data_IF_399335622038
#
_entry.id   IF_399335622038
#
_cell.length_a   1.000
_cell.length_b   1.000
_cell.length_c   1.000
_cell.angle_alpha   90.00
_cell.angle_beta   90.00
_cell.angle_gamma   90.00
#
_symmetry.space_group_name_H-M   'P 1'
#
loop_
_entity.id
_entity.type
_entity.pdbx_description
1 polymer ?
#
# COMPACT_ATOMS: atom_id res chain seq x y z
N UNK A 1 17.04 16.49 21.99
CA UNK A 1 15.90 15.35 20.91
C UNK A 1 14.43 15.86 21.48
N UNK A 2 13.72 16.49 20.32
CA UNK A 2 12.43 16.71 20.54
C UNK A 2 11.77 15.15 20.34
N UNK A 3 10.60 15.36 21.22
CA UNK A 3 9.79 13.97 21.38
C UNK A 3 9.02 14.23 20.68
N UNK A 4 8.68 12.81 19.48
CA UNK A 4 7.96 12.42 18.83
C UNK A 4 6.81 12.73 19.15
N UNK A 5 5.91 13.31 18.42
CA UNK A 5 4.72 13.77 18.50
C UNK A 5 3.77 12.43 18.98
N UNK A 6 2.87 12.41 20.35
CA UNK A 6 1.89 11.78 20.55
C UNK A 6 1.61 11.03 19.19
N UNK A 7 0.69 11.51 18.36
CA UNK A 7 -0.35 11.25 17.24
C UNK A 7 0.88 10.18 16.41
N UNK A 8 2.06 10.64 16.22
CA UNK A 8 2.75 9.22 15.56
C UNK A 8 3.22 8.14 15.93
N UNK A 9 3.36 8.33 17.27
CA UNK A 9 3.44 6.93 18.73
C UNK A 9 2.35 6.40 17.96
N UNK A 10 1.51 6.62 17.91
CA UNK A 10 0.21 6.37 17.96
C UNK A 10 -0.45 5.71 16.78
N UNK A 11 -0.02 6.11 15.68
CA UNK A 11 -0.24 5.52 14.46
C UNK A 11 0.69 4.30 14.39
N UNK A 12 2.17 4.68 14.43
CA UNK A 12 3.27 3.67 14.55
C UNK A 12 2.89 2.29 15.52
N UNK A 13 2.36 2.48 16.64
CA UNK A 13 1.72 1.31 17.12
C UNK A 13 0.74 0.45 16.55
N UNK A 14 -0.44 1.77 15.71
CA UNK A 14 -1.14 0.69 15.44
C UNK A 14 -0.51 0.36 14.15
N UNK A 15 0.51 0.39 13.22
CA UNK A 15 1.11 -0.26 12.36
C UNK A 15 2.13 -1.22 12.66
N UNK A 16 2.80 -1.07 13.42
CA UNK A 16 3.75 -2.18 14.34
C UNK A 16 2.81 -3.34 14.67
N UNK A 17 1.83 -2.86 15.74
CA UNK A 17 0.94 -3.85 16.34
C UNK A 17 -0.80 -4.69 15.44
N UNK A 18 -0.44 -4.28 14.50
CA UNK A 18 -1.48 -4.86 13.52
C UNK A 18 -2.83 -5.97 13.58
N UNK A 19 -2.03 -7.09 14.20
CA UNK A 19 -2.99 -8.38 14.83
C UNK A 19 -3.45 -7.88 16.23
N UNK A 20 -2.96 -6.97 16.99
CA UNK A 20 -3.91 -6.58 18.43
C UNK A 20 -4.83 -5.62 17.76
N UNK A 21 -4.42 -4.81 16.74
CA UNK A 21 -5.89 -3.31 16.71
C UNK A 21 -6.51 -4.45 15.81
N UNK A 22 -6.28 -5.70 15.33
CA UNK A 22 -7.36 -6.57 14.59
C UNK A 22 -8.29 -6.94 15.52
N UNK A 23 -7.87 -7.75 16.65
CA UNK A 23 -8.35 -8.27 18.16
C UNK A 23 -9.23 -7.39 19.03
N UNK A 24 -8.49 -6.39 18.86
CA UNK A 24 -9.43 -5.16 20.27
C UNK A 24 -10.49 -4.66 19.06
N UNK A 25 -10.65 -4.68 17.63
CA UNK A 25 -11.65 -4.38 16.70
C UNK A 25 -13.40 -5.74 17.11
N UNK A 26 -12.07 -6.94 16.90
CA UNK A 26 -13.12 -7.78 17.17
C UNK A 26 -13.70 -7.89 18.46
N UNK A 27 -13.11 -7.83 19.36
CA UNK A 27 -13.49 -8.12 20.60
C UNK A 27 -14.81 -6.79 21.10
N UNK A 28 -14.52 -5.91 20.22
CA UNK A 28 -15.74 -4.55 20.17
C UNK A 28 -16.95 -5.15 19.49
N UNK A 29 -16.97 -6.40 18.85
CA UNK A 29 -18.48 -6.55 18.42
C UNK A 29 -18.33 -6.27 16.62
N UNK A 30 -17.32 -4.98 16.26
CA UNK A 30 -17.64 -5.40 14.98
C UNK A 30 -16.37 -6.57 13.70
N UNK A 31 -17.42 -6.85 12.91
CA UNK A 31 -16.61 -8.01 11.61
C UNK A 31 -15.75 -7.00 11.03
N UNK A 32 -14.99 -8.52 10.73
CA UNK A 32 -13.63 -7.73 10.51
C UNK A 32 -13.65 -8.69 8.82
N UNK A 33 -13.20 -7.71 7.52
CA UNK A 33 -13.22 -7.76 5.94
C UNK A 33 -11.86 -8.02 5.67
N UNK A 34 -10.76 -8.97 5.44
CA UNK A 34 -9.53 -8.79 5.50
C UNK A 34 -9.47 -8.81 3.52
N UNK A 35 -8.44 -7.64 3.39
CA UNK A 35 -8.43 -7.28 2.40
C UNK A 35 -7.33 -7.13 1.68
N UNK A 36 -6.97 -8.22 0.62
CA UNK A 36 -5.65 -8.24 -0.18
C UNK A 36 -5.35 -7.46 -1.76
N UNK A 37 -4.53 -7.19 -1.46
CA UNK A 37 -4.20 -5.78 -2.47
C UNK A 37 -4.76 -4.58 -2.68
N UNK A 38 -5.05 -3.69 -3.46
CA UNK A 38 -4.99 -2.12 -3.34
C UNK A 38 -6.73 -1.90 -4.43
N UNK A 39 -7.52 -2.85 -4.75
CA UNK A 39 -8.61 -2.75 -5.70
C UNK A 39 -9.56 -3.08 -4.97
N UNK A 40 -9.74 -3.55 -3.24
CA UNK A 40 -10.71 -3.69 -2.75
C UNK A 40 -11.38 -2.17 -2.47
N UNK A 41 -12.56 -2.56 -2.49
CA UNK A 41 -13.49 -1.41 -2.16
C UNK A 41 -13.92 -1.16 -1.01
N UNK A 42 -13.08 -0.39 0.18
CA UNK A 42 -13.16 -0.01 1.52
C UNK A 42 -14.32 0.51 2.35
N UNK A 43 -14.73 1.36 0.73
CA UNK A 43 -16.15 2.20 1.13
C UNK A 43 -16.98 0.96 1.58
N UNK A 44 -17.27 0.12 0.55
CA UNK A 44 -18.74 -0.95 0.40
C UNK A 44 -18.08 -1.93 1.73
N UNK A 45 -17.06 -2.34 2.23
CA UNK A 45 -16.92 -2.88 3.21
C UNK A 45 -17.59 -2.37 4.57
N UNK A 46 -16.56 -0.53 4.25
CA UNK A 46 -17.31 0.28 5.60
C UNK A 46 -18.93 0.48 5.73
N UNK A 47 -18.99 0.46 4.46
CA UNK A 47 -21.02 0.62 4.08
C UNK A 47 -21.68 -0.69 4.61
N UNK A 48 -21.00 -1.45 4.59
CA UNK A 48 -21.50 -3.22 5.58
C UNK A 48 -21.68 -3.01 6.66
N UNK A 49 -20.96 -1.74 7.18
CA UNK A 49 -20.46 -1.74 9.10
C UNK A 49 -19.79 -2.74 8.92
N UNK A 50 -19.11 -3.43 8.66
CA UNK A 50 -17.43 -3.91 8.44
C UNK A 50 -16.45 -3.13 8.79
N UNK A 51 -14.91 -3.33 9.68
CA UNK A 51 -13.87 -2.84 9.76
C UNK A 51 -13.26 -3.47 8.45
N UNK A 52 -12.87 -2.73 6.65
CA UNK A 52 -11.82 -2.99 6.42
C UNK A 52 -10.29 -3.39 7.09
N UNK A 53 -9.70 -4.45 6.85
CA UNK A 53 -8.54 -4.98 7.13
C UNK A 53 -7.78 -5.06 5.32
N UNK A 54 -6.44 -4.55 5.95
CA UNK A 54 -5.79 -4.65 4.24
C UNK A 54 -4.09 -5.71 5.43
N UNK A 55 -4.47 -6.55 4.72
CA UNK A 55 -3.44 -7.95 5.14
C UNK A 55 -2.03 -7.85 4.92
N UNK A 56 -0.62 -8.08 5.48
CA UNK A 56 0.42 -7.71 5.16
C UNK A 56 0.90 -9.12 4.95
N UNK A 57 2.11 -9.45 4.55
CA UNK A 57 2.69 -10.39 4.87
C UNK A 57 4.22 -9.69 6.45
N UNK A 58 4.74 -10.88 6.53
CA UNK A 58 5.45 -10.65 7.76
C UNK A 58 6.64 -11.19 6.79
N UNK A 59 8.09 -10.79 6.86
CA UNK A 59 9.53 -11.04 6.75
C UNK A 59 9.75 -12.30 7.21
N UNK A 60 9.64 -12.28 8.86
CA UNK A 60 10.23 -13.29 9.99
C UNK A 60 8.99 -14.63 9.44
N UNK A 61 7.62 -14.64 9.27
CA UNK A 61 7.69 -15.76 9.19
C UNK A 61 7.69 -17.06 8.30
N UNK A 62 7.59 -18.13 8.37
CA UNK A 62 7.82 -19.44 8.17
C UNK A 62 6.73 -19.67 7.34
N UNK A 63 7.47 -19.56 6.20
CA UNK A 63 6.46 -20.01 4.62
C UNK A 63 6.46 -21.61 4.07
N UNK A 64 6.86 -22.17 4.99
CA UNK A 64 7.17 -23.43 4.27
C UNK A 64 5.85 -24.26 4.13
N UNK A 65 4.66 -24.31 4.91
CA UNK A 65 3.31 -24.44 4.40
C UNK A 65 2.44 -24.37 3.59
N UNK A 66 3.16 -22.65 3.21
CA UNK A 66 2.02 -22.17 2.40
C UNK A 66 3.18 -22.23 0.83
N UNK A 67 4.32 -22.69 1.02
CA UNK A 67 5.05 -22.63 -0.35
C UNK A 67 4.54 -24.16 -0.77
N UNK A 68 4.15 -25.18 0.03
CA UNK A 68 3.58 -26.63 -0.50
C UNK A 68 2.23 -26.20 -1.55
N UNK A 69 1.66 -24.57 -1.61
CA UNK A 69 0.49 -24.52 -2.17
C UNK A 69 0.43 -23.44 -3.50
N UNK A 70 1.52 -22.85 -2.71
CA UNK A 70 1.79 -21.66 -3.85
C UNK A 70 3.02 -21.92 -4.76
N UNK A 71 3.81 -22.55 -4.20
CA UNK A 71 5.01 -22.81 -4.80
C UNK A 71 5.93 -21.46 -4.59
N UNK A 72 7.52 -22.04 -4.89
CA UNK A 72 8.65 -20.63 -4.20
C UNK A 72 8.99 -19.51 -4.96
N UNK A 73 8.36 -19.67 -6.43
CA UNK A 73 8.17 -18.87 -7.40
C UNK A 73 7.05 -17.45 -7.15
N UNK A 74 6.42 -17.01 -6.19
CA UNK A 74 5.67 -16.08 -6.48
C UNK A 74 6.07 -15.08 -5.23
N UNK A 75 5.71 -13.71 -5.44
CA UNK A 75 5.75 -12.76 -4.25
C UNK A 75 5.79 -13.54 -3.22
N UNK A 76 7.51 -13.46 -2.00
CA UNK A 76 7.25 -13.61 -1.01
C UNK A 76 5.93 -13.51 0.28
N UNK A 77 5.26 -12.34 0.33
CA UNK A 77 4.55 -11.61 0.73
C UNK A 77 3.20 -12.03 0.36
N UNK A 78 2.91 -12.46 -0.53
CA UNK A 78 1.58 -13.07 -0.54
C UNK A 78 1.59 -14.77 -0.03
N UNK A 79 2.76 -15.49 -0.12
CA UNK A 79 3.01 -16.33 0.29
C UNK A 79 3.31 -16.11 1.96
N UNK A 80 3.59 -15.44 2.55
CA UNK A 80 3.36 -15.14 3.73
C UNK A 80 1.95 -15.16 4.54
N UNK A 81 1.47 -14.44 3.60
CA UNK A 81 -0.37 -13.99 3.99
C UNK A 81 -0.76 -15.34 4.05
N UNK A 82 -0.81 -16.20 3.13
CA UNK A 82 -1.40 -17.86 3.00
C UNK A 82 -0.93 -18.84 4.41
N UNK A 83 0.44 -18.46 4.73
CA UNK A 83 0.89 -19.01 6.15
C UNK A 83 -0.02 -18.44 7.12
N UNK A 84 0.04 -16.83 7.06
CA UNK A 84 -1.23 -16.69 8.64
C UNK A 84 -2.57 -16.72 8.33
N UNK A 85 -2.98 -17.42 7.34
CA UNK A 85 -4.50 -17.65 6.86
C UNK A 85 -4.41 -19.05 7.59
N UNK A 86 -3.58 -19.98 7.18
CA UNK A 86 -3.26 -21.42 7.60
C UNK A 86 -2.57 -21.31 8.91
N UNK A 87 -2.62 -20.48 9.60
CA UNK A 87 -2.35 -20.58 11.09
C UNK A 87 -3.32 -19.79 11.91
N UNK A 88 -4.10 -19.37 11.42
CA UNK A 88 -5.94 -18.78 11.69
C UNK A 88 -5.06 -17.31 12.11
N UNK A 89 -4.26 -16.61 11.83
CA UNK A 89 -3.87 -14.95 11.87
C UNK A 89 -3.69 -14.32 10.70
N UNK A 90 -4.40 -13.50 10.65
CA UNK A 90 -5.60 -12.43 11.35
C UNK A 90 -6.92 -13.38 11.17
N UNK A 91 -7.54 -13.65 12.19
CA UNK A 91 -8.91 -14.07 12.43
C UNK A 91 -9.92 -12.58 11.72
N UNK A 92 -10.56 -13.49 10.39
CA UNK A 92 -11.45 -12.12 9.78
C UNK A 92 -12.66 -13.09 9.39
N UNK A 93 -13.51 -12.21 9.08
CA UNK A 93 -15.10 -13.15 9.10
C UNK A 93 -15.14 -13.04 7.27
N UNK A 94 -14.94 -12.54 6.54
CA UNK A 94 -14.69 -12.98 5.14
C UNK A 94 -13.25 -12.13 4.57
N UNK A 95 -12.84 -12.90 3.35
CA UNK A 95 -11.75 -12.53 2.60
C UNK A 95 -12.24 -12.10 1.33
N UNK A 96 -11.75 -10.54 0.93
CA UNK A 96 -11.84 -9.76 -0.47
C UNK A 96 -10.27 -9.90 -0.72
N UNK A 97 -10.27 -10.60 -2.04
CA UNK A 97 -8.59 -10.59 -2.82
C UNK A 97 -8.95 -9.80 -3.83
N UNK A 98 -7.95 -8.90 -4.20
CA UNK A 98 -8.12 -8.16 -5.79
C UNK A 98 -7.39 -9.08 -6.67
N UNK A 99 -7.39 -8.40 -7.91
CA UNK A 99 -6.99 -8.87 -8.83
C UNK A 99 -5.82 -7.83 -9.41
N UNK A 100 -4.69 -7.51 -8.66
CA UNK A 100 -4.54 -6.64 -8.71
C UNK A 100 -2.52 -6.75 -9.04
N UNK A 101 -2.72 -8.68 -8.52
CA UNK A 101 -1.04 -8.92 -9.18
C UNK A 101 -1.57 -10.36 -9.64
N UNK A 102 -0.88 -10.55 -10.01
CA UNK A 102 -0.44 -12.45 -10.44
C UNK A 102 -0.36 -12.96 -9.14
N UNK A 103 0.61 -12.59 -8.04
CA UNK A 103 0.22 -13.04 -6.17
C UNK A 103 -0.87 -12.85 -5.79
N UNK A 104 -1.62 -11.56 -5.55
CA UNK A 104 -3.22 -11.84 -5.35
C UNK A 104 -3.67 -12.78 -6.14
N UNK A 105 -4.26 -12.63 -7.54
CA UNK A 105 -4.75 -13.86 -8.11
C UNK A 105 -4.73 -15.29 -7.48
N UNK A 106 -3.57 -16.07 -7.39
CA UNK A 106 -2.95 -17.31 -6.91
C UNK A 106 -3.19 -17.60 -5.96
N UNK A 107 -3.11 -16.39 -4.96
CA UNK A 107 -3.80 -16.80 -3.64
C UNK A 107 -5.40 -16.81 -3.87
N UNK A 108 -5.65 -16.23 -4.21
CA UNK A 108 -7.20 -16.55 -4.18
C UNK A 108 -7.57 -17.93 -4.76
N UNK A 109 -7.24 -18.48 -5.62
CA UNK A 109 -7.66 -19.39 -6.18
C UNK A 109 -7.14 -20.69 -5.20
N UNK A 110 -5.85 -20.49 -4.78
CA UNK A 110 -5.48 -21.08 -3.49
C UNK A 110 -6.61 -21.14 -2.32
N UNK A 111 -6.48 -20.42 -1.92
CA UNK A 111 -7.39 -20.00 -0.36
C UNK A 111 -8.71 -20.51 -0.79
N UNK A 112 -9.33 -20.46 -1.96
CA UNK A 112 -10.89 -21.00 -2.52
C UNK A 112 -11.10 -22.22 -2.46
N UNK A 113 -9.71 -23.01 -3.18
CA UNK A 113 -9.87 -24.22 -3.89
C UNK A 113 -10.12 -25.53 -2.52
N UNK A 114 -9.08 -24.85 -1.48
CA UNK A 114 -8.39 -25.35 -0.10
C UNK A 114 -9.17 -25.72 0.97
N UNK A 115 -10.16 -24.18 0.75
CA UNK A 115 -11.58 -24.33 1.58
C UNK A 115 -12.85 -25.43 0.77
N UNK A 116 -12.85 -25.24 -0.51
CA UNK A 116 -14.06 -26.05 -1.69
C UNK A 116 -13.59 -27.42 -1.43
N UNK A 117 -12.30 -27.68 -1.43
CA UNK A 117 -12.35 -28.89 -1.21
C UNK A 117 -11.86 -30.18 0.20
N UNK A 118 -12.46 -28.80 1.40
CA UNK A 118 -12.14 -29.34 2.52
C UNK A 118 -10.78 -29.79 3.28
N UNK A 119 -9.68 -29.23 2.48
CA UNK A 119 -8.12 -29.55 3.00
C UNK A 119 -7.99 -28.61 4.09
N UNK A 120 -8.31 -27.29 4.19
CA UNK A 120 -8.29 -26.10 4.99
C UNK A 120 -9.69 -25.18 5.09
N UNK A 121 -10.70 -25.98 5.96
CA UNK A 121 -11.88 -25.34 6.38
C UNK A 121 -12.17 -24.40 7.06
N UNK A 122 -10.96 -24.20 7.87
CA UNK A 122 -10.91 -22.95 9.08
C UNK A 122 -10.35 -21.34 7.83
N UNK A 123 -9.84 -21.92 6.91
CA UNK A 123 -9.74 -20.72 5.78
C UNK A 123 -10.78 -19.96 6.04
N UNK A 124 -10.89 -18.52 5.64
CA UNK A 124 -12.06 -17.78 5.67
C UNK A 124 -12.88 -17.97 4.35
N UNK A 125 -14.10 -17.55 4.40
CA UNK A 125 -14.66 -17.50 3.01
C UNK A 125 -14.28 -16.24 2.17
N UNK A 126 -14.10 -16.77 0.76
CA UNK A 126 -13.16 -15.60 0.03
C UNK A 126 -14.02 -15.41 -1.42
N UNK A 127 -13.90 -14.30 -1.78
CA UNK A 127 -13.85 -13.45 -2.64
C UNK A 127 -13.24 -13.01 -3.38
N UNK A 128 -12.97 -12.99 -4.83
CA UNK A 128 -12.32 -12.11 -6.52
C UNK A 128 -13.03 -10.84 -6.08
N UNK A 129 -12.44 -9.68 -5.82
CA UNK A 129 -12.71 -8.59 -6.64
C UNK A 129 -11.38 -8.41 -7.59
N UNK A 130 -12.78 -8.08 -9.25
CA UNK A 130 -12.03 -8.10 -10.04
C UNK A 130 -11.91 -7.08 -10.81
N UNK A 131 -11.31 -6.17 -10.12
CA UNK A 131 -11.12 -4.24 -11.04
C UNK A 131 -9.94 -4.42 -12.26
N UNK A 132 -10.02 -4.13 -12.91
CA UNK A 132 -9.59 -3.72 -14.20
C UNK A 132 -9.55 -2.17 -14.35
N UNK A 133 -7.69 -2.17 -15.29
CA UNK A 133 -7.45 -0.59 -15.19
C UNK A 133 -6.88 0.29 -16.69
N UNK A 134 -7.52 -0.76 -17.37
CA UNK A 134 -7.85 0.14 -18.93
C UNK A 134 -8.36 1.44 -19.08
N UNK A 135 -7.97 2.48 -19.40
CA UNK A 135 -8.65 3.68 -19.56
C UNK A 135 -9.63 3.89 -20.68
N UNK A 136 -10.49 2.81 -20.45
CA UNK A 136 -11.62 2.34 -21.67
C UNK A 136 -13.00 2.69 -21.27
N UNK A 137 -13.72 3.03 -21.47
CA UNK A 137 -15.41 3.16 -21.41
C UNK A 137 -15.84 1.63 -20.90
N UNK A 138 -15.57 0.93 -21.67
CA UNK A 138 -15.76 -0.61 -21.56
C UNK A 138 -15.30 -1.14 -20.15
N UNK A 139 -14.11 -1.15 -20.00
CA UNK A 139 -13.82 -1.35 -18.55
C UNK A 139 -14.25 -0.42 -17.35
N UNK A 140 -14.61 0.67 -17.43
CA UNK A 140 -15.82 1.94 -16.71
C UNK A 140 -16.82 0.62 -16.11
N UNK A 141 -17.81 0.81 -17.15
CA UNK A 141 -19.09 -0.48 -17.02
C UNK A 141 -18.61 -1.75 -16.80
N UNK A 142 -17.30 -2.04 -17.16
CA UNK A 142 -17.36 -3.50 -16.18
C UNK A 142 -16.91 -3.32 -15.04
N UNK A 143 -16.03 -2.39 -14.32
CA UNK A 143 -15.87 -2.54 -12.79
C UNK A 143 -16.61 -1.49 -12.68
N UNK A 144 -18.23 -0.84 -12.59
CA UNK A 144 -19.47 -0.71 -12.19
C UNK A 144 -19.85 -2.12 -11.63
N UNK A 145 -19.85 -2.59 -12.67
CA UNK A 145 -20.64 -4.27 -12.37
C UNK A 145 -20.48 -5.12 -11.68
N UNK A 146 -18.91 -5.33 -11.07
CA UNK A 146 -17.99 -5.68 -10.58
C UNK A 146 -18.13 -5.52 -9.10
N UNK A 147 -18.48 -4.19 -9.01
CA UNK A 147 -18.95 -3.32 -7.72
C UNK A 147 -19.91 -3.26 -7.49
N UNK A 148 -21.15 -3.44 -8.26
CA UNK A 148 -22.30 -3.79 -7.69
C UNK A 148 -22.38 -4.80 -7.16
N UNK A 149 -21.89 -6.21 -7.70
CA UNK A 149 -21.53 -7.63 -7.66
C UNK A 149 -20.64 -7.75 -5.85
N UNK A 150 -20.43 -6.88 -5.54
CA UNK A 150 -19.36 -6.77 -4.45
C UNK A 150 -20.34 -6.36 -3.31
N UNK A 151 -20.79 -5.47 -3.61
CA UNK A 151 -21.89 -4.56 -3.03
C UNK A 151 -22.74 -5.47 -2.60
N UNK A 152 -23.62 -6.01 -3.23
CA UNK A 152 -24.81 -7.01 -3.08
C UNK A 152 -23.87 -8.18 -2.43
N UNK A 153 -23.03 -8.47 -2.79
CA UNK A 153 -22.26 -9.98 -2.05
C UNK A 153 -22.27 -9.70 -0.08
N UNK A 154 -21.57 -8.22 0.06
CA UNK A 154 -21.68 -7.71 1.23
C UNK A 154 -23.13 -7.69 1.95
N UNK A 155 -23.61 -6.93 1.18
CA UNK A 155 -25.19 -7.15 1.64
C UNK A 155 -25.63 -8.10 1.85
N UNK A 156 -25.64 -9.25 1.55
CA UNK A 156 -26.14 -10.43 1.61
C UNK A 156 -25.15 -11.25 2.90
N UNK A 157 -24.12 -10.86 3.08
CA UNK A 157 -23.16 -11.56 3.86
C UNK A 157 -23.09 -10.52 5.46
N UNK A 158 -23.24 -9.20 5.32
CA UNK A 158 -23.62 -8.80 6.68
C UNK A 158 -25.04 -8.52 6.97
N UNK A 159 -25.94 -8.92 6.18
CA UNK A 159 -27.24 -8.64 6.55
C UNK A 159 -28.28 -7.28 6.76
N UNK A 160 -26.81 -6.42 5.75
CA UNK A 160 -27.05 -5.38 6.23
C UNK A 160 -27.51 -4.41 4.70
N UNK A 161 -28.57 -3.61 4.55
CA UNK A 161 -28.49 -2.97 3.35
C UNK A 161 -27.26 -1.65 3.17
N UNK A 162 -26.91 -1.47 2.00
CA UNK A 162 -25.99 -0.51 1.47
C UNK A 162 -26.57 0.41 0.84
N UNK A 163 -27.61 1.54 1.35
CA UNK A 163 -28.07 2.51 0.51
C UNK A 163 -27.12 3.38 0.11
N UNK A 164 -27.95 4.88 0.03
CA UNK A 164 -27.29 5.60 -0.20
C UNK A 164 -26.76 6.53 0.37
N UNK A 165 -27.14 6.42 1.89
CA UNK A 165 -26.81 7.22 2.95
C UNK A 165 -25.39 6.65 3.49
N UNK A 166 -25.83 5.09 3.17
CA UNK A 166 -24.52 4.15 4.34
C UNK A 166 -23.20 4.36 3.23
N UNK A 167 -23.50 4.15 1.73
CA UNK A 167 -22.62 4.74 0.91
C UNK A 167 -21.63 6.38 0.52
N UNK A 168 -22.55 7.35 1.13
CA UNK A 168 -22.44 8.25 0.90
C UNK A 168 -21.28 9.09 2.44
N UNK A 169 -21.90 8.26 3.19
CA UNK A 169 -21.06 8.20 4.97
C UNK A 169 -19.84 7.40 4.64
N UNK A 170 -19.68 6.35 4.52
CA UNK A 170 -18.41 5.60 3.94
C UNK A 170 -17.54 5.93 3.06
N UNK A 171 -17.89 6.86 1.94
CA UNK A 171 -17.41 7.62 0.88
C UNK A 171 -16.53 8.71 1.99
N UNK A 172 -17.36 9.41 2.11
CA UNK A 172 -16.73 10.88 3.17
C UNK A 172 -15.41 10.77 3.88
N UNK A 173 -15.98 9.20 4.78
CA UNK A 173 -15.14 8.80 6.11
C UNK A 173 -13.62 9.03 4.97
N UNK A 174 -13.94 7.95 4.06
CA UNK A 174 -13.07 7.66 3.31
C UNK A 174 -12.20 7.96 2.77
N UNK A 175 -12.44 9.57 1.96
CA UNK A 175 -11.99 10.26 1.40
C UNK A 175 -11.35 11.45 2.08
N UNK A 176 -12.04 11.65 3.66
CA UNK A 176 -11.37 12.06 4.82
C UNK A 176 -10.05 11.85 4.93
N UNK A 177 -9.70 10.62 5.10
CA UNK A 177 -8.27 9.94 5.61
C UNK A 177 -7.64 10.14 4.25
N UNK A 178 -8.00 9.94 3.19
CA UNK A 178 -7.00 10.51 2.01
C UNK A 178 -6.71 11.60 1.35
N UNK A 179 -7.66 12.35 1.76
CA UNK A 179 -7.64 13.91 1.91
C UNK A 179 -5.93 14.09 3.05
N UNK A 180 -6.01 13.38 3.98
CA UNK A 180 -5.34 14.17 5.44
C UNK A 180 -3.67 12.76 4.39
N UNK A 181 -3.59 12.02 3.90
CA UNK A 181 -2.28 11.32 3.57
C UNK A 181 -2.09 12.26 2.07
N UNK A 182 -2.76 12.53 1.48
CA UNK A 182 -2.16 13.82 0.31
C UNK A 182 -1.70 14.80 1.03
N UNK A 183 -2.02 15.71 1.77
CA UNK A 183 -1.53 16.68 2.53
C UNK A 183 -0.49 15.98 3.68
N UNK A 184 -0.60 14.94 4.10
CA UNK A 184 1.01 14.72 4.76
C UNK A 184 2.22 14.37 3.93
N UNK A 185 2.46 14.43 2.19
CA UNK A 185 2.65 14.27 1.71
C UNK A 185 4.09 15.88 1.69
N UNK A 186 3.08 16.64 1.78
CA UNK A 186 3.69 18.04 1.97
C UNK A 186 5.23 17.97 3.29
N UNK A 187 4.83 17.44 4.40
CA UNK A 187 5.51 16.99 5.27
C UNK A 187 6.71 16.74 4.94
N UNK A 188 6.94 15.83 3.47
CA UNK A 188 8.01 15.03 3.39
C UNK A 188 8.40 15.88 2.00
N UNK A 189 7.96 16.63 1.16
CA UNK A 189 8.44 17.33 0.08
C UNK A 189 8.83 18.50 0.06
N UNK A 190 8.26 19.51 1.01
CA UNK A 190 9.15 20.82 1.79
C UNK A 190 10.49 20.78 1.37
N UNK A 191 10.80 22.37 1.33
CA UNK A 191 12.48 22.57 1.17
C UNK A 191 13.16 22.12 2.16
N UNK A 192 12.79 22.00 3.43
CA UNK A 192 13.10 21.13 4.66
C UNK A 192 12.39 20.23 5.41
N UNK A 193 12.24 18.91 4.71
CA UNK A 193 10.98 18.08 4.74
C UNK A 193 11.22 17.67 6.88
N UNK A 194 10.30 17.67 7.44
CA UNK A 194 9.49 17.45 8.55
C UNK A 194 9.25 16.12 8.97
N UNK A 195 9.18 15.02 8.24
CA UNK A 195 8.79 13.89 8.00
C UNK A 195 9.66 12.52 7.42
N UNK A 196 10.08 11.70 8.30
CA UNK A 196 10.87 10.69 7.29
C UNK A 196 9.86 10.23 6.56
N UNK A 197 10.63 9.21 5.57
CA UNK A 197 9.70 8.61 4.53
C UNK A 197 9.40 7.04 5.48
N UNK A 198 9.79 6.34 6.50
CA UNK A 198 9.46 5.54 7.67
C UNK A 198 8.51 5.81 7.88
N UNK A 199 8.09 7.15 8.29
CA UNK A 199 7.09 7.80 9.27
C UNK A 199 5.69 7.88 8.46
N UNK A 200 6.28 8.23 6.90
CA UNK A 200 5.20 8.58 6.50
C UNK A 200 4.50 7.07 5.74
N UNK A 201 4.96 5.84 5.97
CA UNK A 201 4.71 4.72 5.38
C UNK A 201 4.13 3.91 6.13
N UNK A 202 4.62 4.24 8.23
CA UNK A 202 3.86 3.71 8.75
C UNK A 202 2.23 4.28 9.25
N UNK A 203 2.39 6.21 9.06
CA UNK A 203 1.46 6.63 9.23
C UNK A 203 0.07 6.37 8.39
N UNK A 204 0.56 6.25 6.93
CA UNK A 204 -0.12 5.81 5.89
C UNK A 204 -0.74 4.69 5.88
N UNK A 205 -0.06 3.60 6.31
CA UNK A 205 -0.59 2.44 6.73
C UNK A 205 -1.02 1.83 7.47
N UNK A 206 -1.20 2.77 8.71
CA UNK A 206 -2.02 2.34 9.59
C UNK A 206 -3.64 2.27 9.69
N UNK A 207 -3.73 2.76 8.31
CA UNK A 207 -5.39 3.14 7.99
C UNK A 207 -5.73 1.42 7.34
N UNK A 208 -4.53 0.50 7.30
CA UNK A 208 -4.91 -0.93 7.08
C UNK A 208 -5.58 -1.30 8.06
N UNK A 209 -5.33 -0.83 9.57
CA UNK A 209 -6.46 -1.67 10.52
C UNK A 209 -7.37 -0.44 11.49
N UNK A 210 -6.92 0.77 11.21
CA UNK A 210 -8.32 2.02 11.86
C UNK A 210 -9.64 1.86 11.05
N UNK A 211 -10.64 2.37 11.56
CA UNK A 211 -11.39 3.34 10.52
C UNK A 211 -10.83 4.47 9.95
N UNK A 212 -11.72 5.00 9.13
CA UNK A 212 -11.09 5.99 8.00
C UNK A 212 -11.66 6.80 9.20
N UNK A 213 -12.09 7.45 10.05
CA UNK A 213 -12.15 8.42 11.13
C UNK A 213 -10.82 8.26 12.03
N UNK A 214 -10.41 7.36 12.70
CA UNK A 214 -9.90 7.34 13.74
C UNK A 214 -8.66 7.80 12.64
N UNK A 215 -8.44 6.99 11.66
CA UNK A 215 -6.72 7.46 10.65
C UNK A 215 -6.80 9.22 10.14
N UNK A 216 -8.18 9.60 10.01
CA UNK A 216 -8.13 11.11 9.83
C UNK A 216 -7.45 11.69 10.64
N UNK A 217 -8.47 11.79 12.12
CA UNK A 217 -7.99 12.66 13.03
C UNK A 217 -6.68 12.00 13.94
N UNK A 218 -5.93 11.05 13.53
CA UNK A 218 -4.21 11.09 14.30
C UNK A 218 -3.85 11.80 13.32
N UNK A 219 -4.10 11.50 11.71
CA UNK A 219 -3.19 12.35 11.07
C UNK A 219 -3.18 13.80 11.27
N UNK A 220 -4.62 14.27 11.21
CA UNK A 220 -4.24 15.70 11.94
C UNK A 220 -4.25 16.51 13.06
N UNK A 221 -3.97 15.45 13.79
CA UNK A 221 -3.37 15.69 15.02
C UNK A 221 -1.55 15.37 14.72
N UNK A 222 -1.31 14.66 14.01
CA UNK A 222 0.32 15.03 13.64
C UNK A 222 0.88 16.07 12.59
N UNK A 223 -0.21 16.40 12.05
CA UNK A 223 -0.27 17.99 11.07
C UNK A 223 -0.24 19.03 12.27
N UNK A 224 -0.90 19.04 13.05
CA UNK A 224 -0.97 20.36 13.60
C UNK A 224 0.21 20.84 14.89
N UNK A 225 0.90 19.11 14.83
CA UNK A 225 2.70 19.43 15.28
C UNK A 225 3.76 19.58 14.53
N UNK A 226 3.44 19.94 13.09
CA UNK A 226 4.02 20.19 12.01
C UNK A 226 5.80 21.39 13.27
N UNK A 227 5.55 22.23 13.31
CA UNK A 227 6.08 23.40 13.95
C UNK A 227 7.47 22.78 15.04
N UNK A 228 6.91 21.42 15.48
CA UNK A 228 7.82 20.65 16.59
C UNK A 228 8.61 19.67 16.12
N UNK A 229 8.29 19.37 14.73
CA UNK A 229 8.79 17.84 14.22
C UNK A 229 10.10 18.19 13.33
N UNK A 230 11.80 17.30 13.86
CA UNK A 230 12.36 17.79 13.25
C UNK A 230 12.46 18.11 11.63
N UNK A 231 13.65 18.89 11.17
CA UNK A 231 14.06 19.12 9.73
C UNK A 231 15.14 18.81 9.41
N UNK A 232 14.83 17.77 8.18
CA UNK A 232 15.85 16.72 7.69
C UNK A 232 16.25 17.40 6.78
N UNK A 233 17.58 17.83 6.23
CA UNK A 233 18.96 17.75 5.75
C UNK A 233 19.57 16.98 4.81
N UNK A 234 19.14 15.63 3.92
CA UNK A 234 19.76 14.73 3.26
C UNK A 234 19.58 14.54 2.31
N UNK A 235 20.00 13.60 1.62
CA UNK A 235 20.16 13.01 -0.22
C UNK A 235 18.66 12.68 -0.23
N UNK A 236 17.80 13.22 -1.04
CA UNK A 236 16.18 12.97 -0.87
C UNK A 236 16.07 11.74 -2.13
N UNK A 237 15.33 10.67 -1.69
CA UNK A 237 15.08 9.37 -2.64
C UNK A 237 13.71 9.77 -2.53
N UNK A 238 12.95 9.28 -3.99
CA UNK A 238 12.05 8.72 -4.65
C UNK A 238 12.07 6.88 -5.17
N UNK A 239 11.53 6.51 -4.27
CA UNK A 239 11.23 5.00 -4.23
C UNK A 239 9.88 4.05 -5.35
N UNK A 240 10.52 3.51 -6.07
CA UNK A 240 9.73 2.31 -7.25
C UNK A 240 9.99 1.30 -6.64
N UNK A 241 8.82 0.46 -7.38
CA UNK A 241 9.06 -0.79 -7.68
C UNK A 241 8.32 -1.55 -6.75
N UNK A 242 8.64 -2.40 -6.09
CA UNK A 242 7.87 -3.74 -5.03
C UNK A 242 7.18 -3.03 -4.11
N UNK A 243 5.78 -3.42 -3.50
CA UNK A 243 5.26 -2.80 -2.59
C UNK A 243 6.45 -3.22 -1.58
N UNK A 244 6.07 -2.02 -0.58
CA UNK A 244 6.57 -2.31 0.74
C UNK A 244 5.38 -2.40 2.46
N UNK A 245 5.23 -3.43 2.43
CA UNK A 245 4.16 -3.72 4.00
C UNK A 245 4.63 -3.74 5.03
N UNK A 246 6.21 -3.74 5.21
CA UNK A 246 6.81 -3.64 7.17
C UNK A 246 7.84 -2.07 6.47
N UNK A 247 8.33 -1.14 7.36
CA UNK A 247 8.76 -0.70 7.37
C UNK A 247 10.86 -0.48 7.36
N UNK A 248 10.95 -1.75 7.41
CA UNK A 248 12.69 -2.15 7.37
C UNK A 248 13.51 -1.89 6.16
N UNK A 249 13.32 -1.44 5.08
CA UNK A 249 13.80 -1.16 4.12
C UNK A 249 14.16 0.24 4.14
N UNK A 250 12.73 1.29 4.38
CA UNK A 250 12.64 2.45 4.81
C UNK A 250 13.67 2.85 6.02
N UNK A 251 13.60 2.47 7.05
CA UNK A 251 14.22 2.35 8.37
C UNK A 251 15.82 2.31 7.63
N UNK A 252 16.27 1.03 7.11
CA UNK A 252 17.41 0.92 6.92
C UNK A 252 17.93 1.61 6.17
N UNK A 253 17.31 2.41 4.48
CA UNK A 253 17.84 3.45 4.25
C UNK A 253 18.39 4.81 4.52
N UNK A 254 16.87 5.39 5.48
CA UNK A 254 16.91 6.29 5.92
C UNK A 254 18.03 6.71 7.77
N UNK A 255 18.54 5.65 7.81
CA UNK A 255 19.14 5.41 9.22
C UNK A 255 20.63 5.54 8.86
N UNK A 256 20.85 4.73 7.29
CA UNK A 256 21.86 5.32 6.64
C UNK A 256 22.49 6.71 6.34
N UNK A 257 21.45 7.61 6.75
CA UNK A 257 22.11 9.21 6.19
C UNK A 257 21.05 9.54 5.23
N UNK A 258 19.89 8.87 4.33
CA UNK A 258 19.24 9.22 3.15
C UNK A 258 18.03 9.85 3.77
N UNK A 259 17.12 10.02 2.93
CA UNK A 259 16.07 10.57 3.38
C UNK A 259 14.92 10.19 1.92
N UNK A 260 13.44 9.49 2.22
CA UNK A 260 12.77 8.69 1.38
C UNK A 260 11.53 9.95 1.38
N UNK A 261 11.35 10.88 0.43
CA UNK A 261 10.41 12.28 0.20
C UNK A 261 9.01 12.04 -0.71
N UNK A 262 9.22 10.25 -2.02
CA UNK A 262 8.51 10.04 -2.32
C UNK A 262 8.35 8.13 -2.70
N UNK A 263 6.79 7.86 -2.74
CA UNK A 263 7.27 6.37 -2.93
C UNK A 263 6.01 6.19 -3.86
N UNK A 264 5.69 5.04 -5.07
CA UNK A 264 5.00 5.11 -5.33
C UNK A 264 4.13 3.43 -6.04
N UNK A 265 4.18 2.94 -4.57
CA UNK A 265 3.79 1.45 -4.37
C UNK A 265 2.25 1.44 -3.22
N UNK A 266 1.23 0.66 -3.53
CA UNK A 266 0.43 0.61 -2.80
C UNK A 266 0.05 0.60 -1.40
N UNK A 267 1.55 1.04 -0.53
CA UNK A 267 1.41 0.73 0.76
C UNK A 267 1.53 1.90 1.38
N UNK A 268 2.07 3.16 0.47
CA UNK A 268 3.07 4.48 0.43
C UNK A 268 1.63 5.15 -0.25
N UNK A 269 2.33 6.40 -0.74
CA UNK A 269 1.73 7.12 -1.46
C UNK A 269 0.38 7.02 -2.23
N UNK A 270 0.93 5.69 -3.40
CA UNK A 270 -0.01 5.29 -4.78
C UNK A 270 -1.66 5.13 -3.66
N UNK A 271 -1.96 4.70 -2.24
CA UNK A 271 -2.95 4.38 -1.96
C UNK A 271 -3.89 5.96 -1.86
N UNK A 272 -3.38 6.78 -1.56
CA UNK A 272 -3.72 8.29 -1.67
C UNK A 272 -4.80 9.15 -2.16
N UNK A 273 -4.75 8.34 -3.35
CA UNK A 273 -5.65 9.19 -4.24
C UNK A 273 -5.56 7.91 -5.31
N UNK A 274 -6.67 8.17 -6.94
CA UNK A 274 -7.55 9.69 -6.96
C UNK A 274 -8.54 9.44 -5.42
N UNK A 275 -9.54 10.73 -5.20
CA UNK A 275 -10.26 10.80 -4.37
C UNK A 275 -11.43 9.78 -4.86
N UNK A 276 -12.65 9.52 -4.23
CA UNK A 276 -14.12 9.20 -5.06
C UNK A 276 -14.82 10.16 -5.09
N UNK A 277 -14.94 11.52 -4.36
CA UNK A 277 -16.14 12.23 -4.82
C UNK A 277 -17.23 12.12 -4.51
N UNK A 278 -17.99 12.02 -5.84
CA UNK A 278 -19.54 11.82 -5.56
C UNK A 278 -19.54 10.05 -5.10
N UNK A 279 -20.75 9.98 -4.24
CA UNK A 279 -20.67 8.65 -4.04
C UNK A 279 -21.39 7.50 -4.49
N UNK A 280 -20.91 7.25 -5.59
CA UNK A 280 -21.66 6.69 -6.54
C UNK A 280 -21.07 5.31 -7.28
N UNK A 281 -21.85 4.34 -7.50
CA UNK A 281 -21.00 2.80 -7.98
C UNK A 281 -20.07 3.81 -9.38
N UNK A 282 -20.45 4.49 -9.56
CA UNK A 282 -19.68 4.73 -11.20
C UNK A 282 -18.18 5.50 -10.50
N UNK A 283 -18.79 6.79 -9.72
CA UNK A 283 -17.45 7.18 -9.10
C UNK A 283 -16.17 6.49 -8.05
N UNK A 284 -16.63 5.32 -7.60
CA UNK A 284 -15.99 4.39 -6.92
C UNK A 284 -15.42 3.57 -8.08
N UNK A 285 -15.83 3.18 -9.24
CA UNK A 285 -15.12 2.45 -10.99
C UNK A 285 -14.84 3.60 -11.27
N UNK A 286 -14.76 4.94 -11.60
CA UNK A 286 -13.19 5.42 -11.97
C UNK A 286 -12.62 5.72 -11.04
N UNK A 287 -12.49 5.85 -9.84
CA UNK A 287 -11.50 6.30 -8.65
C UNK A 287 -10.36 4.16 -8.81
N UNK A 288 -11.05 3.62 -8.76
CA UNK A 288 -10.47 2.56 -8.51
C UNK A 288 -9.45 1.81 -10.14
N UNK A 289 -10.04 2.34 -11.63
CA UNK A 289 -9.68 2.36 -12.25
C UNK A 289 -8.87 3.14 -12.21
N UNK A 290 -8.59 4.23 -12.22
CA UNK A 290 -7.59 5.19 -12.51
C UNK A 290 -6.92 5.42 -11.39
N UNK A 291 -6.70 4.70 -10.68
CA UNK A 291 -5.60 4.66 -8.99
C UNK A 291 -4.17 5.01 -10.09
N UNK A 292 -3.14 5.32 -8.99
CA UNK A 292 -1.59 5.20 -9.74
C UNK A 292 -1.53 3.84 -10.27
N UNK A 293 -0.82 4.13 -11.19
CA UNK A 293 -0.14 3.08 -11.95
C UNK A 293 0.49 2.29 -11.77
N UNK A 294 0.22 0.91 -11.49
CA UNK A 294 1.23 -0.02 -10.74
C UNK A 294 2.06 -0.86 -11.86
N UNK A 295 3.38 -1.67 -11.93
CA UNK A 295 3.92 -2.06 -12.91
C UNK A 295 3.01 -3.30 -12.96
N UNK A 296 2.20 -4.25 -12.53
CA UNK A 296 1.37 -5.42 -12.63
C UNK A 296 -0.19 -5.02 -13.79
N UNK A 297 -0.66 -3.75 -13.69
CA UNK A 297 -1.61 -3.31 -14.72
C UNK A 297 -1.77 -2.46 -14.87
N UNK A 298 -0.29 -1.15 -14.92
CA UNK A 298 -0.41 -0.15 -15.84
C UNK A 298 0.64 -0.49 -17.23
N UNK A 299 0.87 0.45 -18.26
CA UNK A 299 1.47 0.71 -19.07
C UNK A 299 3.39 1.12 -19.13
N UNK A 300 4.02 0.62 -19.36
CA UNK A 300 5.31 1.24 -19.65
C UNK A 300 5.27 2.69 -19.45
N UNK A 301 4.88 3.27 -20.41
CA UNK A 301 4.28 4.77 -20.94
C UNK A 301 3.53 5.54 -19.52
N UNK A 302 2.89 5.12 -19.21
CA UNK A 302 1.72 5.34 -17.68
C UNK A 302 3.09 5.06 -16.30
N UNK A 303 3.84 4.67 -16.09
CA UNK A 303 4.78 4.21 -14.95
C UNK A 303 5.50 5.09 -15.19
N UNK A 304 6.29 5.70 -16.06
CA UNK A 304 7.15 6.37 -16.69
C UNK A 304 6.41 7.66 -16.53
N UNK A 305 4.83 8.38 -17.24
CA UNK A 305 4.40 9.79 -16.87
C UNK A 305 4.65 9.97 -15.04
N UNK A 306 4.07 8.88 -14.68
CA UNK A 306 3.74 9.20 -13.25
C UNK A 306 5.52 9.03 -12.85
N UNK A 307 6.26 8.53 -12.90
CA UNK A 307 7.92 9.06 -12.07
C UNK A 307 7.67 10.16 -12.58
N UNK A 308 8.22 10.75 -13.87
CA UNK A 308 8.67 12.38 -14.14
C UNK A 308 7.42 13.53 -13.32
N UNK A 309 6.69 12.57 -12.87
CA UNK A 309 5.46 13.95 -12.40
C UNK A 309 5.82 13.49 -10.61
N UNK A 310 6.38 12.47 -10.47
CA UNK A 310 6.19 12.79 -8.90
C UNK A 310 7.89 12.89 -8.65
N UNK A 311 8.67 12.87 -9.80
CA UNK A 311 10.04 14.01 -9.25
C UNK A 311 9.91 15.13 -9.15
N UNK A 312 9.11 15.73 -10.58
CA UNK A 312 8.97 17.18 -10.64
C UNK A 312 7.80 17.60 -9.14
N UNK A 313 7.20 16.75 -8.35
CA UNK A 313 6.16 17.56 -7.39
C UNK A 313 7.44 17.04 -5.85
N UNK A 314 8.29 15.90 -5.80
CA UNK A 314 8.86 15.64 -4.54
C UNK A 314 10.39 16.14 -4.80
N UNK A 315 10.82 16.36 -5.77
CA UNK A 315 12.36 16.75 -6.04
C UNK A 315 13.37 15.79 -5.69
N UNK A 316 13.34 14.76 -6.07
CA UNK A 316 14.57 14.04 -5.25
C UNK A 316 15.95 13.86 -5.89
N UNK A 317 16.75 13.40 -5.00
CA UNK A 317 18.25 13.62 -5.62
C UNK A 317 18.21 12.32 -6.57
N UNK A 318 17.41 10.95 -6.30
CA UNK A 318 17.62 10.26 -6.90
C UNK A 318 16.67 9.14 -6.94
N UNK A 319 16.30 8.14 -7.76
CA UNK A 319 15.42 7.59 -7.93
C UNK A 319 15.93 6.13 -8.09
N UNK A 320 14.95 5.35 -7.05
CA UNK A 320 15.43 4.28 -6.58
C UNK A 320 14.42 3.09 -6.82
N UNK A 321 14.86 1.95 -7.39
CA UNK A 321 13.89 0.74 -7.97
C UNK A 321 14.74 -0.07 -7.31
N UNK A 322 13.57 -0.70 -6.45
CA UNK A 322 13.79 -1.62 -5.31
C UNK A 322 12.89 -2.97 -5.84
N UNK A 323 13.26 -3.99 -6.50
CA UNK A 323 12.90 -5.23 -7.01
C UNK A 323 13.04 -6.16 -5.87
N UNK A 324 11.79 -6.61 -5.49
CA UNK A 324 12.25 -8.05 -4.71
C UNK A 324 11.68 -9.46 -5.31
N UNK A 325 12.41 -10.74 -4.22
CA UNK A 325 12.25 -11.87 -5.69
C UNK A 325 10.85 -12.01 -5.68
N UNK A 326 10.84 -13.01 -6.92
CA UNK A 326 9.18 -12.94 -6.75
C UNK A 326 8.32 -11.95 -7.46
N UNK A 327 8.64 -10.48 -7.41
CA UNK A 327 7.93 -9.74 -7.96
C UNK A 327 8.81 -8.78 -9.08
N UNK A 328 8.65 -9.83 -10.30
CA UNK A 328 9.60 -9.37 -11.51
C UNK A 328 9.22 -8.37 -12.54
N UNK A 329 7.82 -7.12 -12.09
CA UNK A 329 7.23 -6.85 -12.90
C UNK A 329 7.85 -5.40 -12.89
N UNK A 330 8.50 -4.55 -11.60
CA UNK A 330 9.10 -3.36 -11.62
C UNK A 330 10.54 -3.67 -12.48
N UNK A 331 11.25 -4.51 -12.58
CA UNK A 331 12.45 -4.56 -13.43
C UNK A 331 12.13 -4.14 -14.81
N UNK A 332 10.75 -4.23 -15.45
CA UNK A 332 10.40 -4.24 -16.92
C UNK A 332 10.22 -2.84 -17.30
N UNK A 333 9.69 -1.79 -16.22
CA UNK A 333 9.20 -0.73 -16.53
C UNK A 333 10.12 0.60 -16.26
N UNK A 334 11.50 -0.02 -15.25
CA UNK A 334 11.98 0.52 -14.85
C UNK A 334 12.92 1.59 -15.80
N UNK A 335 13.41 0.95 -17.41
CA UNK A 335 14.45 1.79 -17.86
C UNK A 335 13.06 2.64 -18.49
N UNK A 336 12.53 2.48 -18.65
CA UNK A 336 11.31 3.44 -18.99
C UNK A 336 11.01 5.15 -18.42
N UNK A 337 11.19 4.71 -17.54
CA UNK A 337 10.76 5.39 -15.71
C UNK A 337 12.52 6.46 -15.70
N UNK A 338 13.60 5.51 -15.33
CA UNK A 338 15.10 6.21 -15.71
C UNK A 338 14.85 7.18 -16.75
N UNK A 339 14.45 6.68 -17.98
CA UNK A 339 14.86 7.96 -19.20
C UNK A 339 14.03 9.12 -18.87
N UNK A 340 12.37 9.00 -17.86
CA UNK A 340 11.59 10.18 -17.83
C UNK A 340 11.84 10.72 -16.88
N UNK A 341 12.47 10.26 -15.83
CA UNK A 341 12.88 10.91 -14.71
C UNK A 341 13.57 11.95 -14.61
N UNK A 342 14.25 12.30 -15.38
CA UNK A 342 15.53 13.65 -15.24
C UNK A 342 16.53 13.60 -14.41
N UNK A 343 16.75 12.69 -13.40
CA UNK A 343 17.26 12.29 -11.74
C UNK A 343 18.12 11.31 -11.98
N UNK A 344 18.84 10.95 -11.19
CA UNK A 344 20.05 9.88 -11.24
C UNK A 344 19.15 8.57 -11.17
N UNK A 345 19.13 7.36 -11.37
CA UNK A 345 18.48 6.60 -11.41
C UNK A 345 18.95 5.31 -10.85
N UNK A 346 19.03 4.18 -10.07
CA UNK A 346 19.76 3.25 -9.59
C UNK A 346 17.79 1.95 -9.71
N UNK A 347 18.55 0.55 -9.83
CA UNK A 347 17.75 -0.42 -9.46
C UNK A 347 18.98 -1.40 -8.33
N UNK A 348 17.58 -1.86 -7.53
CA UNK A 348 18.05 -3.14 -6.72
C UNK A 348 17.54 -4.14 -6.71
N UNK A 349 17.69 -5.16 -7.32
CA UNK A 349 17.57 -6.06 -7.87
C UNK A 349 17.85 -7.43 -7.08
N UNK A 350 17.20 -8.09 -7.30
CA UNK A 350 17.01 -9.58 -6.46
C UNK A 350 17.23 -9.36 -4.78
N UNK A 351 16.48 -8.63 -3.92
CA UNK A 351 16.10 -8.37 -2.64
C UNK A 351 15.21 -9.12 -2.42
N UNK A 352 15.70 -9.39 -0.92
CA UNK A 352 14.89 -10.61 -0.06
C UNK A 352 13.85 -9.56 0.55
N UNK A 353 12.60 -10.63 0.68
CA UNK A 353 11.75 -10.07 1.43
C UNK A 353 11.83 -9.40 2.94
N UNK A 354 11.25 -7.53 2.72
CA UNK A 354 11.91 -7.09 4.33
C UNK A 354 13.26 -6.26 4.08
N UNK A 355 14.24 -7.06 3.10
CA UNK A 355 15.51 -6.78 3.38
C UNK A 355 16.77 -5.80 2.21
N UNK A 356 17.05 -4.56 2.74
CA UNK A 356 17.68 -3.99 1.88
C UNK A 356 19.17 -4.37 0.92
N UNK A 357 19.85 -5.34 1.68
CA UNK A 357 20.64 -5.70 0.74
C UNK A 357 22.38 -5.28 1.25
N UNK A 358 23.01 -5.69 1.71
CA UNK A 358 24.42 -5.04 1.72
C UNK A 358 25.28 -4.35 0.68
N UNK A 359 25.31 -4.33 -0.40
CA UNK A 359 25.73 -4.15 -1.48
C UNK A 359 24.58 -2.39 -1.77
N UNK A 360 23.23 -2.35 -1.25
CA UNK A 360 22.37 -1.45 -1.55
C UNK A 360 23.00 0.31 -1.34
N UNK A 361 23.47 -0.09 -0.38
CA UNK A 361 23.90 1.57 0.15
C UNK A 361 25.03 1.62 -0.66
N UNK A 362 26.15 1.26 -0.64
CA UNK A 362 27.31 1.57 -2.24
C UNK A 362 26.90 1.82 -3.33
N UNK A 363 25.49 1.42 -3.47
CA UNK A 363 24.98 1.36 -5.11
C UNK A 363 24.10 2.95 -5.05
N UNK A 364 23.66 2.94 -4.36
CA UNK A 364 22.78 4.45 -4.14
C UNK A 364 24.00 5.59 -3.76
N UNK A 365 25.10 5.06 -3.04
CA UNK A 365 25.99 6.26 -2.76
C UNK A 365 26.63 6.80 -4.10
N UNK A 366 27.14 5.83 -5.20
CA UNK A 366 28.10 5.75 -6.32
C UNK A 366 27.01 6.34 -6.97
N UNK A 367 25.77 5.99 -7.36
CA UNK A 367 25.04 7.04 -8.12
C UNK A 367 24.21 8.21 -7.96
N UNK A 368 24.66 8.89 -6.34
CA UNK A 368 24.80 9.89 -5.92
C UNK A 368 25.43 10.67 -6.12
N UNK A 369 27.03 10.64 -6.15
CA UNK A 369 27.80 11.29 -6.14
C UNK A 369 28.28 11.12 -8.06
N UNK A 370 28.26 10.41 -9.09
CA UNK A 370 28.33 10.38 -10.20
C UNK A 370 27.71 11.56 -10.74
N UNK A 371 26.46 12.11 -9.99
CA UNK A 371 25.35 12.97 -10.11
C UNK A 371 26.02 14.58 -9.84
N UNK A 372 27.14 14.53 -9.12
CA UNK A 372 27.03 15.72 -8.71
C UNK A 372 28.41 16.12 -9.74
N UNK A 373 28.23 17.23 -10.29
CA UNK A 373 29.30 17.60 -11.15
C UNK A 373 30.84 17.94 -10.09
N UNK A 374 32.12 17.57 -10.84
CA UNK A 374 33.28 17.82 -9.91
C UNK A 374 34.09 18.80 -9.76
N UNK A 375 32.73 20.18 -9.91
CA UNK A 375 32.96 21.73 -8.87
C UNK A 375 33.07 21.82 -7.63
N UNK A 376 32.89 20.71 -6.62
CA UNK A 376 32.79 21.28 -5.23
C UNK A 376 32.90 20.32 -4.51
N UNK A 377 34.26 20.30 -4.70
CA UNK A 377 35.46 19.60 -3.35
C UNK A 377 36.27 20.93 -3.48
N UNK A 378 36.21 21.96 -2.20
CA UNK A 378 36.87 23.36 -2.07
C UNK A 378 36.82 23.07 -0.14
#
# INVERSE_FOLDING_TARGET
MSATPAALEELRDAYDDRPAAIRRRRAAGAPVVGCVGADVPVELVTAAGALPVRLSGDPARDRAVADRYLGTGLDPAARSILAGLLSGEPEVDLLLISNDSAASLRLFYTVRELRRLGVEPSLPRTHLVDILHLPHRTTARYNRVRLAETKELLERWSGRRIGENELAKAVQQHDEARRRMLALRRLRTADRPALRGEDALMAIGAGAVLTAEEHAGLLDRLMLTDAGLPRHDRPRLYLTGSAHDGPEVYRAIEDAGYLIVADDHDWGDALAGPLVGEPTLDALAERYQYRDPTATRSSVRARAGQAAATVERSRPDLLVCYVRDGDEAPAWDFPAQRRAAGVPAVILEHRRYGELGEDALPIIADALRIARPKGEAG
#
